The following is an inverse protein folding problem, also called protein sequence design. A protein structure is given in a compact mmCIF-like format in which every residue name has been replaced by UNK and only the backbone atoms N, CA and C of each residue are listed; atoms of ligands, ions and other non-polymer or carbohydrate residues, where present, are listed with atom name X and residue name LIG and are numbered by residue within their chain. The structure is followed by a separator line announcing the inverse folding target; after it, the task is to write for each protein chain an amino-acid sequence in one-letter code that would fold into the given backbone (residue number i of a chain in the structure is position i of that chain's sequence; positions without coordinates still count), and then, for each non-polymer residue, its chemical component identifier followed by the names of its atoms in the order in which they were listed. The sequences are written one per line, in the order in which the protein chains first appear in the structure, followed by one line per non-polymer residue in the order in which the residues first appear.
data_IF_880110547831
#
_entry.id   IF_880110547831
#
_cell.length_a   1.000
_cell.length_b   1.000
_cell.length_c   1.000
_cell.angle_alpha   90.00
_cell.angle_beta   90.00
_cell.angle_gamma   90.00
#
_symmetry.space_group_name_H-M   'P 1'
#
loop_
_entity.id
_entity.type
_entity.pdbx_description
1 polymer ?
#
# COMPACT_ATOMS: atom_id res chain seq x y z
N UNK A 1 11.67 -5.33 -2.00
CA UNK A 1 11.46 -4.40 -0.47
C UNK A 1 12.29 -2.85 -0.64
N UNK A 2 13.01 -2.51 -1.50
CA UNK A 2 13.96 -1.39 -2.17
C UNK A 2 13.28 -0.36 -2.75
N UNK A 3 12.55 -0.15 -3.58
CA UNK A 3 12.22 1.37 -4.47
C UNK A 3 11.98 2.31 -3.86
N UNK A 4 10.86 2.25 -2.64
CA UNK A 4 10.46 3.10 -1.29
C UNK A 4 11.53 3.67 -0.45
N UNK A 5 12.41 2.79 -0.50
CA UNK A 5 13.31 2.94 0.94
C UNK A 5 14.79 3.46 0.10
N UNK A 6 15.01 4.11 -1.13
CA UNK A 6 15.97 4.62 -1.87
C UNK A 6 15.40 5.80 -2.87
N UNK A 7 14.30 5.94 -3.00
CA UNK A 7 13.51 7.09 -3.82
C UNK A 7 13.76 8.23 -3.22
N UNK A 8 13.96 9.25 -3.72
CA UNK A 8 13.14 11.44 -2.95
C UNK A 8 11.84 11.20 -3.23
N UNK A 9 11.43 10.37 -4.38
CA UNK A 9 9.86 10.64 -4.71
C UNK A 9 9.13 9.41 -5.00
N UNK A 10 8.00 9.14 -4.92
CA UNK A 10 7.09 7.89 -5.08
C UNK A 10 6.08 8.23 -5.62
N UNK A 11 5.54 7.45 -7.01
CA UNK A 11 4.38 7.25 -7.37
C UNK A 11 3.67 6.05 -7.66
N UNK A 12 2.37 6.36 -7.09
CA UNK A 12 1.30 4.65 -6.84
C UNK A 12 0.53 4.84 -8.62
N UNK A 13 0.89 4.01 -9.31
CA UNK A 13 -0.10 3.76 -10.26
C UNK A 13 -0.83 2.55 -10.56
N UNK A 14 -1.82 2.98 -10.97
CA UNK A 14 -3.18 1.68 -11.12
C UNK A 14 -3.95 2.15 -12.11
N UNK A 15 -4.70 1.11 -13.07
CA UNK A 15 -5.00 0.98 -14.02
C UNK A 15 -4.63 2.28 -15.00
N UNK A 16 -4.05 2.39 -15.35
CA UNK A 16 -2.96 3.65 -15.92
C UNK A 16 -3.00 5.34 -15.61
N UNK A 17 -3.45 5.19 -13.93
CA UNK A 17 -3.37 6.51 -13.55
C UNK A 17 -3.01 6.62 -12.24
N UNK A 18 -2.57 7.77 -11.89
CA UNK A 18 -1.94 7.91 -10.81
C UNK A 18 -2.81 8.22 -9.49
N UNK A 19 -2.50 7.14 -8.62
CA UNK A 19 -3.84 7.47 -6.98
C UNK A 19 -3.09 7.43 -5.91
N UNK A 20 -1.32 7.92 -6.02
CA UNK A 20 -0.69 8.38 -5.15
C UNK A 20 0.47 9.05 -5.80
N UNK A 21 0.41 10.17 -4.75
CA UNK A 21 1.89 11.16 -5.35
C UNK A 21 2.43 11.49 -4.01
N UNK A 22 3.36 11.11 -3.43
CA UNK A 22 3.77 11.34 -1.77
C UNK A 22 5.20 11.16 -1.84
N UNK A 23 6.24 11.54 -1.08
CA UNK A 23 7.04 11.35 -0.13
C UNK A 23 7.10 9.67 0.15
N UNK A 24 8.65 9.05 0.05
CA UNK A 24 8.23 7.52 0.30
C UNK A 24 8.10 7.16 1.51
N UNK A 25 8.57 8.02 2.18
CA UNK A 25 8.17 7.31 3.76
C UNK A 25 6.77 7.57 4.12
N UNK A 26 6.11 8.14 3.59
CA UNK A 26 4.78 8.87 3.55
C UNK A 26 3.77 7.08 3.03
N UNK A 27 4.17 7.46 1.72
CA UNK A 27 3.93 6.10 0.95
C UNK A 27 4.14 4.48 1.72
N UNK A 28 5.04 4.91 2.42
CA UNK A 28 5.34 2.95 2.69
C UNK A 28 4.70 2.76 4.32
N UNK A 29 4.13 4.23 5.24
CA UNK A 29 3.21 4.64 6.23
C UNK A 29 2.03 4.00 5.94
N UNK A 30 1.45 4.52 4.63
CA UNK A 30 0.17 3.84 4.28
C UNK A 30 -0.34 2.33 4.24
N UNK A 31 -1.62 2.56 4.96
CA UNK A 31 -2.22 1.25 4.71
C UNK A 31 -2.55 0.56 4.25
N UNK A 32 -3.19 1.20 2.65
CA UNK A 32 -3.24 0.58 1.50
C UNK A 32 -1.63 0.03 1.07
N UNK A 33 -1.44 1.01 0.84
CA UNK A 33 0.16 0.90 -0.23
C UNK A 33 0.88 -0.45 0.99
N UNK A 34 1.01 -0.47 2.08
CA UNK A 34 1.22 -1.69 2.44
C UNK A 34 0.81 -3.21 2.50
N UNK A 35 -0.36 -3.17 2.36
CA UNK A 35 -1.66 -4.27 2.43
C UNK A 35 -1.50 -4.59 0.69
N UNK A 36 -1.79 -3.69 -0.03
CA UNK A 36 -1.88 -3.98 -1.45
C UNK A 36 -0.60 -4.24 -2.43
N UNK A 37 0.01 -3.59 -2.31
CA UNK A 37 1.64 -3.80 -2.85
C UNK A 37 2.92 -4.16 -1.96
N UNK A 38 2.85 -4.11 -0.50
CA UNK A 38 4.07 -4.47 0.35
C UNK A 38 3.52 -5.78 0.85
N UNK A 39 2.39 -6.26 0.68
CA UNK A 39 2.02 -7.74 1.63
C UNK A 39 1.93 -7.39 3.18
N UNK A 40 2.33 -6.37 3.48
CA UNK A 40 2.08 -5.95 5.05
C UNK A 40 0.65 -6.03 5.44
N UNK A 41 -0.08 -6.95 6.43
CA UNK A 41 -1.00 -6.88 6.49
C UNK A 41 -0.90 -6.61 8.28
N UNK A 42 -1.72 -5.55 8.08
CA UNK A 42 -1.84 -5.28 9.76
C UNK A 42 -2.75 -6.29 10.98
N UNK A 43 -3.28 -7.13 10.31
CA UNK A 43 -3.78 -8.36 11.34
C UNK A 43 -3.90 -9.35 10.06
N UNK A 44 -3.46 -10.30 11.10
CA UNK A 44 -3.44 -11.92 10.74
C UNK A 44 -4.66 -12.75 11.30
N UNK A 45 -5.60 -12.68 10.53
CA UNK A 45 -6.74 -12.84 10.91
C UNK A 45 -6.68 -14.27 12.12
N UNK A 46 -7.22 -14.88 12.99
CA UNK A 46 -6.83 -15.81 14.12
C UNK A 46 -7.41 -17.34 13.34
N UNK A 47 -8.36 -17.10 12.05
CA UNK A 47 -8.81 -18.02 11.93
C UNK A 47 -8.20 -18.38 10.37
N UNK A 48 -6.82 -17.90 10.17
CA UNK A 48 -6.21 -18.23 8.71
C UNK A 48 -6.72 -17.88 7.59
N UNK A 49 -8.17 -16.75 7.84
CA UNK A 49 -8.50 -16.01 6.63
C UNK A 49 -9.29 -14.95 6.60
N UNK A 50 -9.30 -13.95 6.09
CA UNK A 50 -9.99 -12.30 6.09
C UNK A 50 -11.64 -12.78 6.01
N UNK A 51 -12.10 -12.09 7.05
CA UNK A 51 -13.78 -12.46 6.73
C UNK A 51 -14.31 -11.33 5.73
N UNK A 52 -13.22 -10.11 5.54
CA UNK A 52 -14.44 -9.20 4.35
C UNK A 52 -12.39 -8.25 4.07
N UNK A 53 -12.68 -7.94 2.42
CA UNK A 53 -11.94 -8.04 1.82
C UNK A 53 -11.70 -6.19 1.80
N UNK A 54 -10.53 -5.39 2.63
CA UNK A 54 -10.35 -4.36 2.77
C UNK A 54 -11.02 -3.53 1.42
N UNK A 55 -11.60 -2.53 0.70
CA UNK A 55 -11.41 -1.34 0.25
C UNK A 55 -10.51 -0.88 0.09
N UNK A 56 -9.52 -0.36 -1.14
CA UNK A 56 -8.80 0.64 -1.29
C UNK A 56 -9.21 1.96 -1.35
N UNK A 57 -8.91 3.01 -0.77
CA UNK A 57 -9.30 4.51 -0.55
C UNK A 57 -8.66 5.34 -1.57
N UNK A 58 -8.59 4.75 -2.94
CA UNK A 58 -8.16 5.82 -3.92
C UNK A 58 -9.50 6.66 -4.28
N UNK A 59 -9.70 7.84 -4.09
CA UNK A 59 -10.65 8.62 -4.44
C UNK A 59 -10.58 9.18 -6.29
#
# INVERSE_FOLDING_TARGET
KMALKISDYAFVLESGRIVAANAPHILLQDEDVKEFYLGIRSEESAKGYQRWKRKKRWR
#
